data_IF_058052649755
#
_entry.id   IF_058052649755
#
_cell.length_a   1.000
_cell.length_b   1.000
_cell.length_c   1.000
_cell.angle_alpha   90.00
_cell.angle_beta   90.00
_cell.angle_gamma   90.00
#
_symmetry.space_group_name_H-M   'P 1'
#
loop_
_entity.id
_entity.type
_entity.pdbx_description
1 polymer ?
#
# COMPACT_ATOMS: atom_id res chain seq x y z
N UNK A 1 -3.26 14.27 24.31
CA UNK A 1 -3.39 13.07 22.84
C UNK A 1 -3.66 11.77 23.40
N UNK A 2 -4.67 11.45 23.12
CA UNK A 2 -5.29 10.27 23.00
C UNK A 2 -4.71 9.35 22.80
N UNK A 3 -4.07 8.19 23.69
CA UNK A 3 -3.42 6.69 23.65
C UNK A 3 -4.09 5.96 22.28
N UNK A 4 -5.28 5.91 21.79
CA UNK A 4 -5.84 5.38 21.05
C UNK A 4 -5.16 5.61 19.47
N UNK A 5 -5.63 7.24 19.81
CA UNK A 5 -5.00 7.84 18.34
C UNK A 5 -3.64 7.58 18.16
N UNK A 6 -2.94 7.73 18.76
CA UNK A 6 -1.07 6.99 18.51
C UNK A 6 -0.86 6.41 18.29
N UNK A 7 -2.09 5.05 18.69
CA UNK A 7 -1.62 3.36 18.54
C UNK A 7 -2.11 3.66 16.93
N UNK A 8 -3.26 3.98 16.60
CA UNK A 8 -3.61 4.53 14.82
C UNK A 8 -2.63 4.86 14.31
N UNK A 9 -2.16 6.41 14.19
CA UNK A 9 -1.28 6.47 13.60
C UNK A 9 -0.02 5.80 13.95
N UNK A 10 0.37 4.84 14.74
CA UNK A 10 1.55 3.84 14.58
C UNK A 10 1.55 2.72 13.46
N UNK A 11 0.48 2.23 14.26
CA UNK A 11 -0.20 1.37 13.01
C UNK A 11 -0.37 1.42 11.36
N UNK A 12 -1.16 2.66 11.48
CA UNK A 12 -1.24 3.23 9.99
C UNK A 12 0.42 3.23 9.26
N UNK A 13 1.43 3.85 10.15
CA UNK A 13 2.74 4.41 9.46
C UNK A 13 3.43 3.30 9.61
N UNK A 14 3.18 2.07 10.23
CA UNK A 14 4.02 0.70 10.23
C UNK A 14 3.39 0.47 8.81
N UNK A 15 2.20 -0.27 8.46
CA UNK A 15 1.49 -0.11 7.27
C UNK A 15 2.21 0.30 6.28
N UNK A 16 2.01 1.04 5.89
CA UNK A 16 2.84 2.18 4.84
C UNK A 16 4.06 1.90 4.94
N UNK A 17 4.93 1.94 5.93
CA UNK A 17 6.18 1.33 5.86
C UNK A 17 5.90 -0.23 5.10
N UNK A 18 5.68 -0.77 5.23
CA UNK A 18 5.73 -2.65 4.63
C UNK A 18 5.17 -2.09 3.49
N UNK A 19 4.37 -1.84 2.75
CA UNK A 19 3.61 -1.26 1.57
C UNK A 19 5.01 -0.50 0.65
N UNK A 20 5.81 0.22 1.31
CA UNK A 20 6.87 1.03 0.86
C UNK A 20 7.78 -0.23 0.37
N UNK A 21 8.26 -1.38 1.69
CA UNK A 21 9.16 -2.24 1.62
C UNK A 21 9.19 -3.04 0.40
N UNK A 22 7.61 -3.87 0.54
CA UNK A 22 6.97 -5.14 -0.28
C UNK A 22 7.55 -4.10 -2.27
N UNK A 23 7.19 -3.23 -2.13
CA UNK A 23 7.41 -2.48 -3.69
C UNK A 23 8.99 -2.13 -4.19
N UNK A 24 9.44 -1.90 -2.83
CA UNK A 24 11.20 -1.87 -3.32
C UNK A 24 11.58 -3.08 -3.59
N UNK A 25 11.57 -4.15 -2.77
CA UNK A 25 11.74 -5.96 -2.83
C UNK A 25 11.01 -6.26 -4.14
N UNK A 26 10.01 -6.26 -4.67
CA UNK A 26 9.46 -6.75 -5.73
C UNK A 26 10.01 -5.98 -7.07
N UNK A 27 10.43 -4.84 -7.32
CA UNK A 27 11.63 -3.81 -7.86
C UNK A 27 13.06 -4.76 -7.74
N UNK A 28 13.69 -5.33 -6.87
CA UNK A 28 15.28 -4.58 -6.45
C UNK A 28 15.77 -5.31 -7.21
N UNK A 29 15.12 -6.29 -7.86
CA UNK A 29 16.02 -7.47 -9.04
C UNK A 29 15.81 -6.76 -10.92
N UNK A 30 15.38 -5.91 -10.86
CA UNK A 30 15.11 -5.24 -11.79
C UNK A 30 15.81 -3.63 -12.22
N UNK A 31 16.02 -3.51 -13.23
CA UNK A 31 16.21 -2.32 -13.43
C UNK A 31 16.06 -2.07 -14.58
N UNK A 32 16.01 -0.32 -14.93
CA UNK A 32 14.76 0.37 -16.26
C UNK A 32 16.06 0.03 -17.86
N UNK A 33 15.47 -0.54 -18.51
CA UNK A 33 15.62 -0.47 -19.82
C UNK A 33 15.90 1.11 -20.55
N UNK A 34 17.18 1.22 -21.05
CA UNK A 34 17.25 2.43 -21.50
C UNK A 34 16.72 3.74 -21.28
N UNK A 35 17.30 4.32 -20.70
CA UNK A 35 16.45 5.63 -20.28
C UNK A 35 14.85 6.08 -19.71
N UNK A 36 14.84 4.84 -19.52
CA UNK A 36 13.53 5.11 -18.91
C UNK A 36 13.50 5.21 -17.27
N UNK A 37 12.63 5.94 -16.83
CA UNK A 37 12.36 5.48 -15.52
C UNK A 37 11.26 5.00 -14.46
N UNK A 38 10.75 3.95 -16.02
CA UNK A 38 9.33 3.24 -15.24
C UNK A 38 9.36 2.62 -13.73
N UNK A 39 10.09 1.99 -13.48
CA UNK A 39 9.86 1.90 -11.55
C UNK A 39 10.03 2.52 -10.93
N UNK A 40 10.47 4.28 -10.97
CA UNK A 40 10.32 5.01 -10.25
C UNK A 40 9.10 5.84 -10.29
N UNK A 41 8.50 5.85 -11.79
CA UNK A 41 7.11 6.33 -11.89
C UNK A 41 6.16 5.26 -11.21
N UNK A 42 6.23 3.78 -11.30
CA UNK A 42 5.66 3.52 -11.20
C UNK A 42 5.50 2.74 -9.63
N UNK A 43 6.48 2.94 -8.88
CA UNK A 43 6.22 3.13 -7.26
C UNK A 43 5.62 4.66 -6.88
N UNK A 44 5.70 5.40 -7.50
CA UNK A 44 4.96 6.62 -7.10
C UNK A 44 3.93 6.45 -7.15
N UNK A 45 3.35 6.03 -8.30
CA UNK A 45 2.06 6.04 -8.92
C UNK A 45 0.96 5.48 -7.93
N UNK A 46 1.81 3.91 -7.45
CA UNK A 46 1.41 2.63 -6.66
C UNK A 46 1.35 3.36 -5.14
N UNK A 47 2.11 4.18 -4.93
CA UNK A 47 2.46 5.16 -3.12
C UNK A 47 0.99 6.18 -3.75
N UNK A 48 1.29 6.64 -4.49
CA UNK A 48 -0.45 7.59 -4.73
C UNK A 48 -1.69 7.29 -4.77
N UNK A 49 -1.76 6.12 -5.41
CA UNK A 49 -2.71 5.24 -5.54
C UNK A 49 -3.24 4.77 -3.99
N UNK A 50 -2.56 4.12 -3.17
CA UNK A 50 -2.04 3.79 -1.88
C UNK A 50 -3.31 4.78 -1.08
N UNK A 51 -2.41 5.77 -0.93
CA UNK A 51 -3.30 7.32 -0.02
C UNK A 51 -4.27 7.32 -0.64
N UNK A 52 -4.67 7.56 -1.58
CA UNK A 52 -5.99 8.19 -2.34
C UNK A 52 -7.29 6.88 -1.78
N UNK A 53 -7.07 5.23 -2.52
CA UNK A 53 -7.72 4.25 -1.70
C UNK A 53 -7.43 4.35 -0.07
N UNK A 54 -6.33 4.15 0.65
CA UNK A 54 -6.31 4.98 1.61
C UNK A 54 -7.73 5.65 2.45
N UNK A 55 -7.47 7.00 2.11
CA UNK A 55 -8.84 7.93 2.09
C UNK A 55 -10.30 7.62 1.84
N UNK A 56 -10.52 6.63 0.76
CA UNK A 56 -11.66 6.73 0.12
C UNK A 56 -12.32 5.24 0.61
N UNK A 57 -11.48 4.47 1.33
CA UNK A 57 -12.14 3.44 2.16
C UNK A 57 -12.55 3.90 3.73
N UNK A 58 -11.98 4.54 4.02
CA UNK A 58 -11.52 5.04 5.41
C UNK A 58 -12.99 6.17 5.15
N UNK A 59 -13.26 6.92 4.05
CA UNK A 59 -14.43 7.83 4.36
C UNK A 59 -15.73 6.55 3.86
N UNK A 60 -15.54 5.73 3.38
CA UNK A 60 -16.53 4.59 3.03
C UNK A 60 -17.05 4.12 4.22
N UNK A 61 -15.89 3.48 5.13
CA UNK A 61 -16.41 2.95 6.60
C UNK A 61 -16.85 3.43 7.38
N UNK A 62 -16.58 5.13 7.46
CA UNK A 62 -17.30 5.84 8.28
C UNK A 62 -18.62 6.39 8.09
N UNK A 63 -18.87 6.12 6.89
CA UNK A 63 -20.24 6.61 6.48
C UNK A 63 -20.88 5.18 6.61
N UNK A 64 -20.18 4.28 6.20
CA UNK A 64 -21.25 3.37 5.66
C UNK A 64 -21.35 1.91 7.13
N UNK A 65 -20.14 2.08 8.01
CA UNK A 65 -19.91 1.46 9.34
C UNK A 65 -21.20 2.33 9.80
N UNK A 66 -21.14 3.85 10.17
CA UNK A 66 -22.31 4.66 10.93
C UNK A 66 -23.95 4.12 10.59
N UNK A 67 -23.73 3.75 9.83
CA UNK A 67 -25.38 2.97 9.47
C UNK A 67 -25.76 1.86 9.83
N UNK A 68 -25.05 1.19 10.61
CA UNK A 68 -25.12 -0.46 11.50
C UNK A 68 -25.37 0.01 12.99
N UNK A 69 -26.62 -0.53 13.80
CA UNK A 69 -26.88 -0.51 15.31
C UNK A 69 -25.92 -0.87 15.82
N UNK A 70 -25.30 -2.03 15.33
CA UNK A 70 -23.88 -2.66 16.24
C UNK A 70 -23.15 -2.19 16.54
N UNK A 71 -22.65 -0.84 15.18
CA UNK A 71 -21.37 -0.43 14.94
C UNK A 71 -21.64 1.18 16.45
N UNK A 72 -22.86 1.28 16.13
CA UNK A 72 -23.35 2.52 16.73
C UNK A 72 -23.43 2.69 18.78
N UNK A 73 -23.14 1.05 18.81
CA UNK A 73 -23.57 0.44 20.42
C UNK A 73 -22.01 0.23 21.17
N UNK A 74 -20.76 0.41 20.03
CA UNK A 74 -19.50 0.45 20.31
C UNK A 74 -19.20 1.12 20.86
N UNK A 75 -17.77 1.24 21.98
CA UNK A 75 -17.31 2.47 22.36
C UNK A 75 -16.67 3.52 21.29
N UNK A 76 -16.70 4.73 21.45
CA UNK A 76 -15.63 5.86 20.80
C UNK A 76 -14.38 5.34 20.17
N UNK A 77 -13.48 4.37 20.95
CA UNK A 77 -12.26 3.90 20.67
C UNK A 77 -12.17 2.84 19.48
N UNK A 78 -13.02 1.47 19.79
CA UNK A 78 -13.66 0.93 19.05
C UNK A 78 -13.83 1.45 17.50
N UNK A 79 -14.56 1.72 17.26
CA UNK A 79 -15.03 2.65 16.13
C UNK A 79 -14.10 3.57 15.36
N UNK A 80 -13.14 4.15 15.62
CA UNK A 80 -12.09 4.55 15.50
C UNK A 80 -11.33 3.46 15.16
N UNK A 81 -10.77 2.59 15.26
CA UNK A 81 -9.63 1.40 15.49
C UNK A 81 -10.48 0.79 14.17
N UNK A 82 -11.88 0.06 14.41
CA UNK A 82 -12.15 -0.60 12.84
C UNK A 82 -12.30 0.52 11.76
N UNK A 83 -12.59 1.81 11.65
CA UNK A 83 -12.33 2.56 10.70
C UNK A 83 -10.96 2.89 9.81
N UNK A 84 -10.16 2.79 10.77
CA UNK A 84 -8.90 3.37 10.90
C UNK A 84 -8.06 1.99 10.20
N UNK A 85 -8.29 0.75 10.97
CA UNK A 85 -7.40 -0.48 11.07
C UNK A 85 -8.02 -1.47 9.57
N UNK A 86 -8.87 -1.83 10.00
CA UNK A 86 -9.76 -2.18 8.27
C UNK A 86 -9.17 -2.19 6.64
N UNK A 87 -8.89 -0.68 6.59
CA UNK A 87 -8.70 -0.64 5.12
C UNK A 87 -7.35 -1.09 5.01
N UNK A 88 -6.84 -1.39 6.01
CA UNK A 88 -4.84 -1.51 5.54
C UNK A 88 -4.90 -2.94 5.28
N UNK A 89 -5.27 -3.84 5.34
CA UNK A 89 -5.73 -5.19 5.02
C UNK A 89 -5.85 -5.42 3.77
N UNK A 90 -7.18 -4.42 2.77
CA UNK A 90 -7.19 -4.74 1.52
C UNK A 90 -6.17 -3.97 0.80
N UNK A 91 -5.69 -2.57 1.40
CA UNK A 91 -4.84 -2.01 1.04
C UNK A 91 -3.13 -2.53 0.87
N UNK A 92 -2.80 -3.28 1.59
CA UNK A 92 -1.77 -4.42 1.43
C UNK A 92 -1.67 -5.78 0.68
N UNK A 93 -2.75 -5.90 0.18
CA UNK A 93 -2.78 -6.79 -0.99
C UNK A 93 -3.38 -6.42 -2.49
N UNK A 94 -3.90 -5.10 -2.38
CA UNK A 94 -3.66 -4.17 -3.86
C UNK A 94 -2.25 -4.09 -4.08
N UNK A 95 -1.77 -3.57 -2.50
CA UNK A 95 -0.10 -2.84 -3.17
C UNK A 95 0.75 -4.08 -3.88
N UNK A 96 0.50 -5.57 -3.07
CA UNK A 96 1.55 -6.61 -3.60
C UNK A 96 0.78 -6.98 -5.00
N UNK A 97 -0.15 -7.20 -5.85
CA UNK A 97 -0.91 -7.13 -6.68
C UNK A 97 -0.55 -6.21 -7.52
N UNK A 98 -0.44 -4.79 -7.25
CA UNK A 98 -0.32 -4.11 -8.47
C UNK A 98 1.00 -3.84 -8.54
N UNK A 99 2.15 -3.83 -7.55
CA UNK A 99 3.68 -4.24 -7.84
C UNK A 99 3.96 -5.32 -8.77
N UNK A 100 3.76 -6.48 -8.37
CA UNK A 100 3.84 -7.44 -9.35
C UNK A 100 3.32 -7.62 -10.71
N UNK A 101 2.07 -7.18 -11.17
CA UNK A 101 1.89 -6.89 -11.72
C UNK A 101 2.18 -5.82 -13.08
N UNK A 102 2.77 -4.72 -12.66
CA UNK A 102 3.66 -3.91 -12.79
C UNK A 102 5.07 -4.10 -13.16
N UNK A 103 5.43 -5.18 -12.35
CA UNK A 103 6.76 -5.60 -13.00
C UNK A 103 6.36 -7.15 -14.16
N UNK A 104 5.27 -7.65 -14.09
CA UNK A 104 5.17 -8.54 -15.50
C UNK A 104 4.71 -7.46 -16.37
N UNK A 105 4.09 -6.58 -16.59
CA UNK A 105 4.14 -5.76 -17.48
C UNK A 105 5.15 -4.90 -18.07
N UNK A 106 6.15 -4.34 -17.43
CA UNK A 106 7.52 -4.33 -17.50
C UNK A 106 8.48 -5.12 -18.34
N UNK A 107 8.33 -5.74 -17.88
CA UNK A 107 9.29 -7.44 -18.27
C UNK A 107 8.74 -7.62 -19.71
N UNK A 108 7.74 -7.78 -20.31
CA UNK A 108 6.90 -8.22 -21.03
C UNK A 108 7.15 -6.61 -22.25
N UNK A 109 6.49 -5.63 -21.76
CA UNK A 109 6.96 -4.11 -22.63
C UNK A 109 8.89 -3.99 -22.97
N UNK A 110 9.22 -5.22 -22.13
CA UNK A 110 10.87 -4.59 -22.19
C UNK A 110 11.24 -3.13 -21.60
N UNK A 111 10.08 -2.83 -20.28
CA UNK A 111 10.31 -1.35 -19.91
C UNK A 111 11.47 -1.91 -19.15
N UNK A 112 11.77 -2.95 -18.18
CA UNK A 112 12.25 -2.70 -17.40
C UNK A 112 13.04 -4.56 -17.63
N UNK A 113 14.43 -4.96 -17.26
CA UNK A 113 15.18 -6.02 -17.54
C UNK A 113 15.51 -6.59 -16.23
N UNK A 114 15.64 -7.86 -15.87
CA UNK A 114 16.65 -8.43 -14.78
C UNK A 114 17.88 -7.77 -14.62
N UNK A 115 18.40 -7.43 -13.57
CA UNK A 115 19.42 -6.63 -13.19
C UNK A 115 20.09 -8.71 -13.44
N UNK A 116 21.05 -8.34 -14.00
CA UNK A 116 22.27 -9.80 -13.77
C UNK A 116 23.05 -9.34 -12.97
N UNK A 117 23.04 -10.38 -12.33
CA UNK A 117 24.12 -10.23 -10.98
C UNK A 117 25.07 -11.33 -11.62
N UNK A 118 26.26 -10.20 -12.33
CA UNK A 118 27.41 -11.02 -12.16
C UNK A 118 27.59 -11.80 -11.19
N UNK A 119 27.57 -12.85 -11.21
CA UNK A 119 28.55 -13.91 -10.04
C UNK A 119 30.26 -13.32 -10.14
N UNK A 120 30.72 -12.28 -9.25
CA UNK A 120 31.90 -12.39 -9.35
C UNK A 120 32.38 -13.92 -8.64
N UNK A 121 33.44 -14.25 -10.15
CA UNK A 121 33.63 -15.70 -9.40
C UNK A 121 35.55 -15.60 -9.97
#
# INVERSE_FOLDING_TARGET
MNIVFILTLVVVTLSFRKVCSNMANDFSGYENSQNNRFIDITQSFILILYGIFYVAFVVFLGKGLSTFEVFQSQSFEIKIISIFIFPIIPMYLVSVFASKQAVNYGLKRVLIKKRYVKKEI
#
